data_IF_183547903187
#
_entry.id   IF_183547903187
#
_cell.length_a   1.000
_cell.length_b   1.000
_cell.length_c   1.000
_cell.angle_alpha   90.00
_cell.angle_beta   90.00
_cell.angle_gamma   90.00
#
_symmetry.space_group_name_H-M   'P 1'
#
loop_
_entity.id
_entity.type
_entity.pdbx_description
1 polymer ?
#
# COMPACT_ATOMS: atom_id res chain seq x y z
N UNK A 1 47.42 1.59 2.81
CA UNK A 1 46.42 1.18 3.75
C UNK A 1 45.56 2.25 3.40
N UNK A 2 45.87 3.87 3.12
CA UNK A 2 44.40 4.96 2.88
C UNK A 2 43.78 4.28 1.50
N UNK A 3 44.41 3.97 0.57
CA UNK A 3 43.51 3.18 -0.58
C UNK A 3 42.54 2.51 -0.35
N UNK A 4 42.50 1.26 0.07
CA UNK A 4 41.76 0.83 0.76
C UNK A 4 40.75 0.76 1.30
N UNK A 5 41.19 1.77 2.64
CA UNK A 5 40.16 1.94 3.31
C UNK A 5 39.00 3.45 2.33
N UNK A 6 39.56 3.96 1.44
CA UNK A 6 38.97 4.28 0.39
C UNK A 6 37.56 3.67 -0.53
N UNK A 7 38.05 2.45 -0.55
CA UNK A 7 37.84 1.50 -1.47
C UNK A 7 36.14 0.88 -0.79
N UNK A 8 36.98 0.55 0.51
CA UNK A 8 35.86 0.25 1.44
C UNK A 8 34.51 1.15 2.19
N UNK A 9 35.01 2.31 2.08
CA UNK A 9 33.99 3.72 2.13
C UNK A 9 33.18 3.89 1.13
N UNK A 10 33.85 3.50 -0.31
CA UNK A 10 32.92 4.12 -1.66
C UNK A 10 31.54 2.76 -1.60
N UNK A 11 32.48 1.25 -1.59
CA UNK A 11 31.60 0.32 -1.41
C UNK A 11 29.96 0.36 -0.64
N UNK A 12 30.67 0.78 0.69
CA UNK A 12 29.35 0.84 1.63
C UNK A 12 28.33 2.38 1.35
N UNK A 13 28.82 3.30 0.64
CA UNK A 13 27.96 4.00 0.10
C UNK A 13 27.29 4.04 -1.05
N UNK A 14 27.66 2.83 -1.82
CA UNK A 14 26.73 1.89 -2.88
C UNK A 14 25.68 1.18 -2.29
N UNK A 15 26.19 0.45 -1.17
CA UNK A 15 25.26 -0.26 -1.29
C UNK A 15 23.85 0.09 -0.15
N UNK A 16 24.33 1.14 0.64
CA UNK A 16 23.42 1.98 1.20
C UNK A 16 22.24 3.01 0.32
N UNK A 17 22.59 3.03 -1.15
CA UNK A 17 21.67 3.46 -2.32
C UNK A 17 21.04 2.13 -2.54
N UNK A 18 21.61 1.02 -2.54
CA UNK A 18 20.91 -0.59 -2.99
C UNK A 18 19.23 -0.94 -2.44
N UNK A 19 19.54 -0.39 -0.76
CA UNK A 19 19.13 -1.02 0.14
C UNK A 19 18.66 0.30 1.04
N UNK A 20 18.23 1.11 0.49
CA UNK A 20 17.83 2.14 0.21
C UNK A 20 15.73 1.61 1.09
N UNK A 21 15.53 1.61 2.18
CA UNK A 21 14.59 1.21 3.00
C UNK A 21 13.41 0.56 1.77
N UNK A 22 13.03 -0.41 1.91
CA UNK A 22 11.82 -1.03 1.64
C UNK A 22 10.83 -0.60 2.23
N UNK A 23 10.16 0.43 1.52
CA UNK A 23 9.29 1.29 1.73
C UNK A 23 7.83 0.75 1.62
N UNK A 24 8.06 -0.45 1.36
CA UNK A 24 6.67 -1.45 1.36
C UNK A 24 5.30 -1.37 2.04
N UNK A 25 4.66 -0.60 1.65
CA UNK A 25 3.50 -0.01 2.55
C UNK A 25 3.27 -1.47 2.86
N UNK A 26 2.78 -0.95 4.32
CA UNK A 26 2.18 -2.64 5.15
C UNK A 26 0.91 -3.12 4.77
N UNK A 27 0.17 -2.47 3.80
CA UNK A 27 -1.04 -3.15 2.95
C UNK A 27 -1.39 -2.82 1.84
N UNK A 28 -1.42 -3.52 0.98
CA UNK A 28 -1.61 -3.45 -0.36
C UNK A 28 -2.55 -4.49 -0.86
N UNK A 29 -3.18 -4.42 -1.99
CA UNK A 29 -4.50 -5.01 -2.33
C UNK A 29 -3.48 -5.66 -4.15
N UNK A 30 -4.07 -7.14 -3.85
CA UNK A 30 -3.02 -7.99 -5.10
C UNK A 30 -4.52 -8.67 -5.68
N UNK A 31 -5.33 -9.26 -4.59
CA UNK A 31 -6.49 -9.72 -5.10
C UNK A 31 -7.82 -8.69 -4.78
N UNK A 32 -9.16 -8.66 -5.90
CA UNK A 32 -10.04 -7.86 -5.36
C UNK A 32 -11.22 -8.84 -5.83
N UNK A 33 -12.24 -8.26 -5.07
CA UNK A 33 -13.43 -8.91 -4.53
C UNK A 33 -14.53 -8.49 -5.54
N UNK A 34 -15.18 -9.01 -6.76
CA UNK A 34 -15.55 -8.29 -7.44
C UNK A 34 -17.72 -8.88 -7.36
N UNK A 35 -17.70 -9.19 -6.18
CA UNK A 35 -19.27 -8.63 -5.34
C UNK A 35 -19.16 -7.32 -4.58
N UNK A 36 -20.75 -7.09 -4.51
CA UNK A 36 -21.32 -5.85 -3.95
C UNK A 36 -20.87 -6.32 -2.61
N UNK A 37 -20.68 -5.57 -1.28
CA UNK A 37 -20.69 -6.25 0.02
C UNK A 37 -21.84 -5.54 0.52
N UNK A 38 -22.50 -6.06 1.29
CA UNK A 38 -23.72 -5.72 2.25
C UNK A 38 -23.79 -4.75 2.82
N UNK A 39 -24.76 -3.40 3.02
CA UNK A 39 -24.24 -2.17 3.25
C UNK A 39 -24.00 -2.43 5.11
N UNK A 40 -25.02 -3.50 5.65
CA UNK A 40 -25.15 -3.82 7.31
C UNK A 40 -23.42 -4.89 7.37
N UNK A 41 -22.78 -4.95 6.84
CA UNK A 41 -21.57 -5.35 6.50
C UNK A 41 -20.18 -4.33 6.55
N UNK A 42 -21.00 -3.12 6.21
CA UNK A 42 -19.60 -1.79 6.01
C UNK A 42 -19.68 -1.24 6.89
N UNK A 43 -18.97 -1.99 8.24
CA UNK A 43 -18.34 -0.59 9.44
C UNK A 43 -17.13 0.13 9.32
N UNK A 44 -16.55 0.07 8.39
CA UNK A 44 -15.57 1.20 8.32
C UNK A 44 -14.86 0.80 6.69
N UNK A 45 -14.28 1.60 5.96
CA UNK A 45 -13.87 1.43 4.61
C UNK A 45 -12.27 2.64 4.68
N UNK A 46 -11.42 2.41 4.64
CA UNK A 46 -10.35 2.86 4.05
C UNK A 46 -9.26 2.58 2.77
N UNK A 47 -8.82 3.45 2.18
CA UNK A 47 -8.08 3.46 1.20
C UNK A 47 -6.42 2.70 1.85
N UNK A 48 -5.95 2.00 0.53
CA UNK A 48 -4.93 1.31 0.17
C UNK A 48 -3.82 2.37 0.62
N UNK A 49 -2.37 2.59 1.44
CA UNK A 49 -1.52 3.42 1.10
C UNK A 49 -1.06 3.72 -0.47
N UNK A 50 -1.07 5.43 -0.78
CA UNK A 50 -0.64 5.95 -1.95
C UNK A 50 0.84 4.94 -3.01
N UNK A 51 1.42 4.28 -2.19
CA UNK A 51 2.59 3.92 -2.92
C UNK A 51 1.85 2.35 -3.60
N UNK A 52 0.86 1.80 -3.15
CA UNK A 52 0.67 0.60 -3.73
C UNK A 52 0.09 0.59 -5.14
N UNK A 53 0.51 -0.22 -6.11
CA UNK A 53 0.43 -0.06 -7.33
C UNK A 53 -0.84 0.20 -7.87
N UNK A 54 -1.91 -0.55 -7.25
CA UNK A 54 -3.56 -0.93 -7.42
C UNK A 54 -4.32 -0.05 -6.36
N UNK A 55 -5.02 1.12 -6.60
CA UNK A 55 -5.66 2.12 -5.60
C UNK A 55 -6.82 1.14 -5.66
N UNK A 56 -7.32 0.54 -3.88
CA UNK A 56 -8.04 -0.02 -3.26
C UNK A 56 -8.67 0.71 -2.51
N UNK A 57 -10.18 -0.01 -2.11
CA UNK A 57 -10.61 0.43 -0.32
C UNK A 57 -10.91 -1.04 0.38
N UNK A 58 -10.65 -1.05 1.12
CA UNK A 58 -10.52 -2.05 2.58
C UNK A 58 -11.14 -1.90 3.24
N UNK A 59 -12.60 -2.63 3.22
CA UNK A 59 -14.23 -2.83 4.20
C UNK A 59 -13.72 -3.68 4.92
N UNK A 60 -13.50 -3.53 6.95
CA UNK A 60 -12.51 -4.06 7.14
C UNK A 60 -11.08 -4.68 7.50
N UNK A 61 -10.14 -4.18 7.00
CA UNK A 61 -9.11 -5.10 5.82
C UNK A 61 -8.84 -6.34 5.50
N UNK A 62 -10.15 -7.06 5.49
CA UNK A 62 -10.45 -8.08 4.80
C UNK A 62 -10.61 -8.39 3.59
N UNK A 63 -11.20 -7.64 2.62
CA UNK A 63 -11.70 -7.92 1.21
C UNK A 63 -11.42 -6.13 1.05
N UNK A 64 -10.47 -6.11 -0.37
CA UNK A 64 -9.75 -5.37 -1.19
C UNK A 64 -10.91 -5.03 -2.49
N UNK A 65 -11.32 -3.95 -2.82
CA UNK A 65 -12.42 -3.87 -3.79
C UNK A 65 -11.73 -2.34 -4.30
N UNK A 66 -11.82 -2.67 -5.65
CA UNK A 66 -11.43 -1.16 -6.62
C UNK A 66 -11.98 -0.10 -6.14
N UNK A 67 -11.18 0.80 -6.66
CA UNK A 67 -11.17 2.56 -6.20
C UNK A 67 -12.52 2.76 -7.54
N UNK A 68 -12.84 2.24 -9.04
CA UNK A 68 -14.18 2.45 -9.69
C UNK A 68 -15.14 1.47 -9.41
N UNK A 69 -15.55 1.42 -8.73
CA UNK A 69 -16.74 0.44 -7.97
C UNK A 69 -17.18 1.70 -7.08
N UNK A 70 -18.76 1.74 -8.07
CA UNK A 70 -19.47 2.48 -7.77
C UNK A 70 -19.97 2.92 -6.39
N UNK A 71 -20.56 1.64 -5.72
CA UNK A 71 -20.70 1.58 -4.56
C UNK A 71 -19.81 1.90 -3.62
N UNK A 72 -18.37 0.88 -3.65
CA UNK A 72 -17.52 1.05 -2.65
C UNK A 72 -17.02 2.66 -2.35
N UNK A 73 -16.92 3.33 -3.48
CA UNK A 73 -17.01 5.27 -3.49
C UNK A 73 -17.74 5.90 -2.43
N UNK A 74 -19.27 5.47 -3.03
CA UNK A 74 -20.27 5.94 -2.29
C UNK A 74 -20.03 5.66 -0.70
N UNK A 75 -19.81 4.29 -0.27
CA UNK A 75 -19.29 3.77 0.90
C UNK A 75 -18.44 4.51 1.75
N UNK A 76 -17.33 4.71 0.86
CA UNK A 76 -16.01 5.43 1.39
C UNK A 76 -16.36 7.33 1.46
N UNK A 77 -17.32 7.47 0.76
CA UNK A 77 -17.15 9.27 0.89
C UNK A 77 -18.28 9.22 2.39
N UNK A 78 -19.37 8.43 2.25
CA UNK A 78 -19.97 8.74 3.08
C UNK A 78 -19.41 8.25 5.28
N UNK A 79 -18.46 7.32 4.78
CA UNK A 79 -17.73 6.71 6.02
C UNK A 79 -16.13 7.29 6.41
N UNK A 80 -15.76 7.71 5.19
CA UNK A 80 -14.07 7.73 5.56
C UNK A 80 -14.23 9.30 6.54
N UNK A 81 -13.54 8.92 7.93
CA UNK A 81 -12.92 10.01 8.53
C UNK A 81 -12.17 10.35 7.85
#
# INVERSE_FOLDING_TARGET
MLKSIRFLLLSVQLLSQIFGAVNSPDFCCFDFFDKRIPKANIVSINKTHSQCSTPAFTPKRLFCVKQDEDWAVREFVKRAQ
#
